data_IF_966772884201
#
_entry.id   IF_966772884201
#
_cell.length_a   1.000
_cell.length_b   1.000
_cell.length_c   1.000
_cell.angle_alpha   90.00
_cell.angle_beta   90.00
_cell.angle_gamma   90.00
#
_symmetry.space_group_name_H-M   'P 1'
#
loop_
_entity.id
_entity.type
_entity.pdbx_description
1 polymer ?
#
# COMPACT_ATOMS: atom_id res chain seq x y z
N UNK A 1 23.96 67.89 40.90
CA UNK A 1 22.73 67.42 41.27
C UNK A 1 21.50 67.01 40.12
N UNK A 2 21.85 65.73 39.40
CA UNK A 2 20.84 65.22 37.91
C UNK A 2 21.58 64.02 37.56
N UNK A 3 21.29 63.23 38.38
CA UNK A 3 20.42 61.79 37.38
C UNK A 3 20.78 61.17 36.66
N UNK A 4 20.83 60.03 36.46
CA UNK A 4 20.88 59.28 35.41
C UNK A 4 20.23 58.40 35.16
N UNK A 5 19.89 58.02 33.89
CA UNK A 5 19.74 56.67 33.60
C UNK A 5 19.78 55.87 32.09
N UNK A 6 20.61 54.95 31.72
CA UNK A 6 20.55 54.21 30.59
C UNK A 6 19.73 53.11 30.54
N UNK A 7 18.13 53.64 29.91
CA UNK A 7 17.14 52.30 30.11
C UNK A 7 17.05 51.90 28.47
N UNK A 8 17.42 50.47 28.36
CA UNK A 8 16.31 49.89 26.96
C UNK A 8 17.37 49.67 25.75
N UNK A 9 18.11 48.46 25.73
CA UNK A 9 18.65 48.01 24.38
C UNK A 9 18.39 46.51 24.02
N UNK A 10 18.03 45.61 25.28
CA UNK A 10 18.37 44.52 25.22
C UNK A 10 17.29 43.25 24.84
N UNK A 11 16.07 44.13 24.70
CA UNK A 11 14.91 42.78 23.81
C UNK A 11 14.41 42.46 22.90
N UNK A 12 15.25 43.18 21.56
CA UNK A 12 15.20 42.95 20.42
C UNK A 12 16.10 41.27 20.02
N UNK A 13 16.96 41.52 20.52
CA UNK A 13 18.36 39.82 20.04
C UNK A 13 18.06 38.77 20.34
N UNK A 14 17.09 38.83 21.75
CA UNK A 14 17.08 37.69 22.52
C UNK A 14 15.36 36.69 22.19
N UNK A 15 14.41 37.91 21.17
CA UNK A 15 13.79 37.63 20.18
C UNK A 15 14.03 36.66 19.27
N UNK A 16 14.95 37.82 18.36
CA UNK A 16 15.11 37.42 17.07
C UNK A 16 15.67 35.63 17.30
N UNK A 17 17.09 35.06 18.20
CA UNK A 17 17.98 34.01 18.71
C UNK A 17 16.87 33.03 18.66
N UNK A 18 15.45 33.46 19.66
CA UNK A 18 14.09 32.80 20.00
C UNK A 18 13.56 31.93 18.75
N UNK A 19 13.14 32.75 17.67
CA UNK A 19 12.11 32.65 16.85
C UNK A 19 13.14 32.06 15.24
N UNK A 20 14.24 32.12 15.28
CA UNK A 20 15.31 31.07 14.74
C UNK A 20 15.26 30.30 14.70
N UNK A 21 15.61 29.69 16.33
CA UNK A 21 15.82 28.38 16.83
C UNK A 21 14.44 27.29 16.64
N UNK A 22 13.15 28.23 16.90
CA UNK A 22 11.92 27.33 16.75
C UNK A 22 11.52 27.25 15.12
N UNK A 23 11.97 28.49 14.35
CA UNK A 23 12.28 28.02 12.27
C UNK A 23 13.11 26.57 12.47
N UNK A 24 14.01 26.59 12.70
CA UNK A 24 14.59 25.27 12.27
C UNK A 24 14.05 24.17 12.85
N UNK A 25 13.43 24.06 14.28
CA UNK A 25 12.70 23.03 14.36
C UNK A 25 11.40 22.83 14.30
N UNK A 26 11.11 23.33 13.50
CA UNK A 26 9.77 23.51 13.13
C UNK A 26 10.69 23.25 11.66
N UNK A 27 11.15 23.44 10.25
CA UNK A 27 12.00 22.78 9.61
C UNK A 27 12.58 20.68 9.78
N UNK A 28 12.92 20.81 11.19
CA UNK A 28 13.40 19.65 11.57
C UNK A 28 12.25 18.58 11.39
N UNK A 29 11.10 19.06 11.95
CA UNK A 29 10.19 18.18 12.15
C UNK A 29 9.25 18.03 10.69
N UNK A 30 8.93 19.40 10.04
CA UNK A 30 9.24 18.98 8.97
C UNK A 30 9.50 17.66 7.86
N UNK A 31 10.67 18.03 7.86
CA UNK A 31 11.91 17.13 7.13
C UNK A 31 11.74 15.43 8.17
N UNK A 32 11.62 15.58 9.32
CA UNK A 32 11.10 14.33 9.53
C UNK A 32 9.68 13.60 9.24
N UNK A 33 8.72 14.28 9.45
CA UNK A 33 7.05 14.19 9.10
C UNK A 33 7.29 13.78 7.23
N UNK A 34 7.79 14.55 6.24
CA UNK A 34 7.84 13.70 5.22
C UNK A 34 8.57 12.62 4.87
N UNK A 35 9.97 11.82 5.66
CA UNK A 35 10.04 10.49 6.03
C UNK A 35 9.13 9.88 6.63
N UNK A 36 8.39 10.08 7.51
CA UNK A 36 7.62 9.07 7.99
C UNK A 36 6.35 8.48 7.28
N UNK A 37 5.62 10.20 5.90
CA UNK A 37 5.13 10.35 5.59
C UNK A 37 5.12 9.10 4.53
N UNK A 38 6.55 9.30 3.68
CA UNK A 38 7.06 8.22 2.86
C UNK A 38 6.86 6.63 3.25
N UNK A 39 7.51 6.37 4.79
CA UNK A 39 7.69 5.07 5.02
C UNK A 39 6.47 4.63 5.24
N UNK A 40 5.30 5.14 6.07
CA UNK A 40 3.54 4.78 5.59
C UNK A 40 3.64 4.53 4.21
N UNK A 41 3.94 5.57 3.28
CA UNK A 41 3.17 5.30 1.74
C UNK A 41 3.72 4.00 1.21
N UNK A 42 5.21 3.88 1.44
CA UNK A 42 6.15 2.83 0.91
C UNK A 42 5.15 1.50 1.51
N UNK A 43 5.10 1.43 3.05
CA UNK A 43 4.64 0.12 3.78
C UNK A 43 2.69 0.01 2.91
N UNK A 44 2.30 0.85 3.04
CA UNK A 44 0.72 1.07 2.27
C UNK A 44 0.99 -0.05 1.03
N UNK A 45 1.92 0.32 0.37
CA UNK A 45 1.90 -0.32 -1.01
C UNK A 45 2.52 -1.77 -0.90
N UNK A 46 3.47 -1.94 0.19
CA UNK A 46 4.31 -3.28 0.05
C UNK A 46 2.59 -4.40 0.83
N UNK A 47 1.93 -3.96 1.78
CA UNK A 47 0.34 -4.04 2.44
C UNK A 47 -0.73 -4.57 1.03
N UNK A 48 -0.87 -3.41 -0.24
CA UNK A 48 -1.66 -3.63 -1.55
C UNK A 48 -0.72 -4.72 -2.21
N UNK A 49 0.42 -4.18 -2.88
CA UNK A 49 1.27 -5.49 -3.49
C UNK A 49 1.45 -6.78 -3.19
N UNK A 50 1.72 -7.56 -1.38
CA UNK A 50 0.84 -8.89 -1.30
C UNK A 50 -0.29 -8.74 -1.16
N UNK A 51 -1.39 -8.41 -1.04
CA UNK A 51 -2.85 -8.22 -1.44
C UNK A 51 -3.02 -9.35 -2.88
N UNK A 52 -2.54 -8.52 -3.96
CA UNK A 52 -2.43 -8.24 -5.07
C UNK A 52 -1.68 -9.81 -5.69
N UNK A 53 -0.84 -9.98 -4.76
CA UNK A 53 0.05 -11.02 -5.41
C UNK A 53 -0.29 -12.24 -4.35
N UNK A 54 -0.96 -12.49 -3.08
CA UNK A 54 -1.89 -13.43 -2.50
C UNK A 54 -2.50 -13.88 -3.64
N UNK A 55 -3.61 -13.16 -3.67
CA UNK A 55 -5.01 -13.61 -4.71
C UNK A 55 -4.49 -13.93 -5.86
N UNK A 56 -3.61 -13.26 -6.49
CA UNK A 56 -3.00 -14.24 -7.99
C UNK A 56 -2.21 -15.48 -7.74
N UNK A 57 -1.42 -15.45 -6.82
CA UNK A 57 -0.71 -16.99 -6.77
C UNK A 57 -1.25 -18.04 -5.76
N UNK A 58 -2.24 -17.69 -4.85
CA UNK A 58 -3.15 -18.50 -3.93
C UNK A 58 -4.40 -18.63 -4.04
N UNK A 59 -5.00 -17.89 -4.79
CA UNK A 59 -6.79 -17.95 -5.20
C UNK A 59 -6.64 -19.32 -6.01
N UNK A 60 -6.47 -19.59 -7.15
CA UNK A 60 -6.46 -20.49 -7.61
C UNK A 60 -6.22 -21.77 -7.12
N UNK A 61 -5.47 -21.92 -6.31
CA UNK A 61 -5.44 -23.54 -5.02
C UNK A 61 -6.21 -23.25 -4.21
N UNK A 62 -6.73 -22.14 -3.38
CA UNK A 62 -8.23 -22.75 -3.13
C UNK A 62 -9.07 -22.42 -3.77
N UNK A 63 -9.16 -21.97 -5.08
CA UNK A 63 -10.96 -22.58 -5.49
C UNK A 63 -10.22 -23.99 -6.08
N UNK A 64 -9.06 -24.21 -6.18
CA UNK A 64 -9.12 -26.20 -6.76
C UNK A 64 -9.12 -26.94 -5.10
N UNK A 65 -8.95 -26.25 -4.16
CA UNK A 65 -9.18 -27.22 -3.26
C UNK A 65 -10.60 -27.31 -2.94
N UNK A 66 -11.37 -25.53 -3.42
CA UNK A 66 -12.56 -25.89 -2.70
C UNK A 66 -13.21 -27.20 -3.16
N UNK A 67 -13.23 -26.97 -5.08
CA UNK A 67 -14.06 -28.01 -5.88
C UNK A 67 -13.18 -29.53 -5.98
N UNK A 68 -12.30 -30.28 -5.25
CA UNK A 68 -12.15 -31.33 -4.87
C UNK A 68 -12.69 -31.24 -3.53
N UNK A 69 -13.04 -30.83 -2.62
CA UNK A 69 -13.50 -31.08 -1.58
C UNK A 69 -15.29 -31.09 -1.82
N UNK A 70 -15.69 -31.04 -2.80
CA UNK A 70 -17.40 -30.69 -3.26
C UNK A 70 -16.96 -31.89 -4.17
N UNK A 71 -16.33 -32.49 -4.61
CA UNK A 71 -16.04 -33.51 -5.35
C UNK A 71 -15.85 -34.93 -4.28
N UNK A 72 -15.45 -34.73 -3.65
CA UNK A 72 -15.18 -35.71 -2.91
C UNK A 72 -16.45 -36.06 -2.09
N UNK A 73 -16.85 -35.00 -1.74
CA UNK A 73 -18.43 -35.00 -0.72
C UNK A 73 -19.49 -35.93 -1.52
N UNK A 74 -19.53 -35.68 -2.92
CA UNK A 74 -20.19 -36.05 -4.08
C UNK A 74 -19.92 -37.46 -4.26
N UNK A 75 -18.53 -38.47 -3.86
CA UNK A 75 -18.18 -39.89 -4.26
C UNK A 75 -18.72 -40.40 -3.46
N UNK A 76 -18.56 -39.24 -2.10
CA UNK A 76 -18.90 -40.05 -0.72
C UNK A 76 -20.15 -40.23 -0.68
N UNK A 77 -21.11 -39.35 -0.91
CA UNK A 77 -22.65 -39.20 -1.02
C UNK A 77 -22.75 -40.41 -2.35
N UNK A 78 -22.34 -40.23 -3.13
CA UNK A 78 -22.84 -41.61 -4.06
C UNK A 78 -22.51 -42.94 -4.03
N UNK A 79 -21.44 -43.27 -2.88
CA UNK A 79 -20.99 -44.60 -2.18
C UNK A 79 -21.91 -44.70 -1.22
N UNK A 80 -22.04 -44.16 -0.63
CA UNK A 80 -23.11 -44.41 0.92
C UNK A 80 -24.50 -44.50 0.99
N UNK A 81 -24.85 -43.45 0.01
CA UNK A 81 -26.38 -43.07 -0.45
C UNK A 81 -27.35 -42.30 1.24
N UNK A 82 -26.29 -41.96 1.94
CA UNK A 82 -26.56 -41.27 2.96
C UNK A 82 -27.17 -40.37 2.53
N UNK A 83 -28.08 -39.80 3.19
CA UNK A 83 -29.18 -38.43 3.70
C UNK A 83 -28.46 -37.40 4.01
N UNK A 84 -27.61 -37.44 4.69
CA UNK A 84 -26.57 -36.41 5.83
C UNK A 84 -25.78 -36.39 4.62
N UNK A 85 -24.45 -37.21 3.98
CA UNK A 85 -23.58 -36.80 2.99
C UNK A 85 -24.31 -36.60 1.90
N UNK A 86 -25.42 -36.80 1.37
CA UNK A 86 -25.91 -36.01 0.08
C UNK A 86 -26.45 -34.65 0.62
N UNK A 87 -26.61 -33.88 2.03
CA UNK A 87 -26.50 -32.78 1.85
C UNK A 87 -25.59 -32.15 2.01
N UNK A 88 -23.89 -32.76 2.93
CA UNK A 88 -23.19 -32.23 2.58
C UNK A 88 -22.33 -32.19 1.22
N UNK A 89 -22.50 -32.69 0.22
CA UNK A 89 -22.54 -32.58 -1.21
C UNK A 89 -22.90 -31.79 -1.55
N UNK A 90 -24.15 -31.62 -1.07
CA UNK A 90 -25.03 -30.15 -1.95
C UNK A 90 -24.41 -29.17 -1.22
N UNK A 91 -24.13 -28.94 0.24
CA UNK A 91 -23.75 -27.53 0.49
C UNK A 91 -22.72 -27.13 -0.12
N UNK A 92 -21.29 -28.37 -0.22
CA UNK A 92 -19.98 -27.85 -0.79
C UNK A 92 -20.37 -27.55 -2.08
N UNK A 93 -21.26 -28.47 -3.18
CA UNK A 93 -21.35 -27.77 -4.58
C UNK A 93 -21.54 -26.41 -4.69
N UNK A 94 -22.75 -26.15 -3.76
CA UNK A 94 -23.69 -24.65 -4.10
C UNK A 94 -22.12 -23.58 -3.29
N UNK A 95 -21.20 -23.77 -2.35
CA UNK A 95 -20.01 -22.97 -2.02
C UNK A 95 -19.41 -22.86 -2.96
N UNK A 96 -19.44 -23.51 -4.54
CA UNK A 96 -18.06 -23.70 -5.14
C UNK A 96 -19.03 -23.11 -6.70
N UNK A 97 -19.91 -22.92 -6.51
CA UNK A 97 -20.86 -22.77 -7.93
C UNK A 97 -20.82 -20.80 -8.05
N UNK A 98 -20.28 -20.39 -8.95
CA UNK A 98 -20.42 -18.82 -8.98
C UNK A 98 -21.59 -18.11 -9.05
N UNK A 99 -22.21 -17.77 -8.50
CA UNK A 99 -23.61 -16.88 -8.11
C UNK A 99 -24.26 -16.36 -10.19
N UNK A 100 -25.08 -16.99 -10.47
CA UNK A 100 -25.25 -16.83 -11.81
C UNK A 100 -26.07 -15.63 -12.11
N UNK A 101 -25.64 -14.07 -10.92
CA UNK A 101 -26.42 -13.04 -11.30
C UNK A 101 -25.25 -11.68 -11.23
N UNK A 102 -24.01 -12.21 -11.11
CA UNK A 102 -22.83 -11.16 -10.84
C UNK A 102 -22.29 -11.39 -12.79
N UNK A 103 -21.87 -12.66 -12.97
CA UNK A 103 -21.55 -12.81 -14.66
C UNK A 103 -22.15 -12.18 -15.44
N UNK A 104 -23.52 -11.97 -16.09
CA UNK A 104 -24.48 -11.96 -16.71
C UNK A 104 -24.27 -9.89 -16.77
N UNK A 105 -24.13 -9.19 -15.37
CA UNK A 105 -24.22 -7.76 -15.23
C UNK A 105 -22.60 -7.60 -16.16
N UNK A 106 -21.97 -8.42 -15.91
CA UNK A 106 -20.13 -7.78 -16.43
C UNK A 106 -19.82 -8.36 -18.13
N UNK A 107 -21.20 -8.68 -18.89
CA UNK A 107 -20.38 -9.65 -19.95
C UNK A 107 -19.26 -8.64 -20.80
N UNK A 108 -18.42 -9.47 -20.71
CA UNK A 108 -16.68 -8.73 -20.82
C UNK A 108 -15.86 -8.44 -20.34
N UNK A 109 -15.96 -8.49 -19.01
CA UNK A 109 -15.37 -8.09 -18.21
C UNK A 109 -15.61 -8.74 -16.83
N UNK A 110 -15.73 -10.37 -17.20
CA UNK A 110 -15.68 -11.42 -16.46
C UNK A 110 -15.26 -12.65 -17.76
N UNK A 111 -14.56 -13.63 -17.71
CA UNK A 111 -14.19 -14.89 -17.98
C UNK A 111 -14.24 -15.76 -17.28
N UNK A 112 -14.07 -17.05 -17.28
CA UNK A 112 -14.06 -18.51 -16.64
C UNK A 112 -12.92 -18.45 -15.68
N UNK A 113 -12.02 -17.57 -15.41
CA UNK A 113 -11.35 -17.26 -14.63
C UNK A 113 -11.37 -16.15 -13.44
N UNK A 114 -12.39 -15.06 -13.74
CA UNK A 114 -12.92 -14.27 -12.83
C UNK A 114 -12.84 -13.00 -13.44
N UNK A 115 -12.64 -11.26 -13.17
CA UNK A 115 -12.19 -10.40 -13.80
C UNK A 115 -11.39 -10.45 -15.03
N UNK A 116 -11.61 -10.20 -16.70
CA UNK A 116 -10.48 -9.91 -17.79
C UNK A 116 -9.61 -8.90 -16.63
N UNK A 117 -8.68 -8.96 -16.98
CA UNK A 117 -7.41 -7.66 -17.12
C UNK A 117 -8.37 -6.34 -17.72
N UNK A 118 -8.87 -6.10 -18.99
CA UNK A 118 -9.32 -5.19 -19.72
C UNK A 118 -10.94 -4.46 -18.62
N UNK A 119 -11.39 -5.38 -17.97
CA UNK A 119 -12.44 -5.34 -16.93
C UNK A 119 -12.02 -4.17 -15.59
N UNK A 120 -11.17 -5.10 -15.03
CA UNK A 120 -10.55 -4.26 -13.96
C UNK A 120 -9.77 -3.60 -14.31
N UNK A 121 -9.38 -2.90 -15.42
CA UNK A 121 -8.72 -1.57 -15.56
C UNK A 121 -9.27 -0.65 -16.10
N UNK A 122 -10.76 -0.82 -16.47
CA UNK A 122 -11.85 0.00 -16.79
C UNK A 122 -12.44 0.28 -15.11
N UNK A 123 -12.38 -0.09 -14.31
CA UNK A 123 -13.26 -0.06 -13.21
C UNK A 123 -12.25 0.57 -12.00
N UNK A 124 -11.32 0.25 -11.92
CA UNK A 124 -10.26 1.35 -11.06
C UNK A 124 -9.43 2.18 -11.56
N UNK A 125 -9.07 2.33 -12.85
CA UNK A 125 -8.66 3.02 -14.04
C UNK A 125 -6.77 3.10 -13.45
N UNK A 126 -6.41 1.64 -13.01
CA UNK A 126 -5.18 1.29 -12.53
C UNK A 126 -4.72 -0.29 -13.73
N UNK A 127 -3.71 0.14 -13.88
CA UNK A 127 -2.46 -1.10 -14.72
C UNK A 127 -3.13 -2.92 -14.01
N UNK A 128 -3.25 -3.12 -15.38
CA UNK A 128 -4.20 -4.64 -14.35
C UNK A 128 -2.95 -5.64 -14.26
N UNK A 129 -1.62 -5.34 -14.42
CA UNK A 129 -0.31 -6.13 -14.09
C UNK A 129 -0.03 -6.19 -12.66
N UNK A 130 -0.32 -7.49 -12.02
CA UNK A 130 -0.31 -7.69 -10.64
C UNK A 130 1.53 -6.82 -10.31
N UNK A 131 1.82 -6.51 -9.26
CA UNK A 131 2.95 -6.18 -9.01
C UNK A 131 4.36 -7.77 -9.17
N UNK A 132 4.92 -7.33 -9.84
CA UNK A 132 6.59 -8.48 -10.32
C UNK A 132 6.51 -8.99 -8.80
N UNK A 133 6.80 -8.22 -7.53
CA UNK A 133 7.12 -8.58 -6.36
C UNK A 133 6.29 -7.76 -5.02
N UNK A 134 6.30 -8.20 -3.80
CA UNK A 134 5.74 -7.48 -2.79
C UNK A 134 6.47 -6.29 -2.31
N UNK A 135 7.79 -6.45 -2.58
CA UNK A 135 8.68 -5.09 -2.29
C UNK A 135 9.32 -5.16 -3.47
N UNK A 136 9.16 -4.06 -4.09
CA UNK A 136 9.79 -3.16 -4.77
C UNK A 136 11.39 -3.33 -4.82
N UNK A 137 11.79 -3.69 -6.02
CA UNK A 137 13.74 -4.22 -5.92
C UNK A 137 14.32 -2.48 -5.24
N UNK A 138 15.43 -2.65 -5.05
CA UNK A 138 16.62 -1.78 -4.06
C UNK A 138 16.65 -0.68 -5.17
N UNK A 139 17.01 -0.78 -6.26
CA UNK A 139 16.88 0.41 -7.11
C UNK A 139 15.65 1.24 -7.28
N UNK A 140 14.28 0.48 -7.63
CA UNK A 140 12.88 1.54 -7.50
C UNK A 140 12.82 2.07 -5.98
N UNK A 141 12.98 1.23 -4.91
CA UNK A 141 13.43 1.61 -3.44
C UNK A 141 13.74 3.46 -3.20
N UNK A 142 15.30 2.86 -4.02
CA UNK A 142 16.30 4.53 -3.52
C UNK A 142 15.51 5.44 -4.76
N UNK A 143 14.92 5.34 -6.02
CA UNK A 143 14.74 6.10 -7.00
C UNK A 143 13.34 6.65 -6.04
N UNK A 144 12.96 5.97 -5.67
CA UNK A 144 11.39 6.20 -5.11
C UNK A 144 11.68 6.97 -4.26
N UNK A 145 12.10 6.82 -2.91
CA UNK A 145 13.15 7.87 -1.27
C UNK A 145 13.21 8.87 -1.97
N UNK A 146 14.11 9.09 -3.05
CA UNK A 146 14.87 10.18 -3.58
C UNK A 146 14.11 11.34 -3.75
N UNK A 147 13.03 10.76 -4.77
CA UNK A 147 11.88 11.41 -5.73
C UNK A 147 11.08 11.89 -4.99
N UNK A 148 10.04 10.99 -4.13
CA UNK A 148 9.39 11.50 -2.73
C UNK A 148 9.73 12.61 -2.22
N UNK A 149 10.68 12.21 -1.76
CA UNK A 149 11.83 13.22 -0.88
C UNK A 149 11.81 15.09 -1.35
N UNK A 150 12.23 15.01 -2.88
CA UNK A 150 12.20 15.98 -3.67
C UNK A 150 11.03 16.75 -4.01
N UNK A 151 10.23 15.92 -4.64
CA UNK A 151 8.71 16.52 -4.45
C UNK A 151 7.64 16.68 -3.88
N UNK A 152 8.09 16.43 -2.37
CA UNK A 152 6.86 16.25 -1.93
C UNK A 152 5.93 17.89 -1.58
N UNK A 153 4.80 17.52 -1.73
CA UNK A 153 3.73 18.34 -1.62
C UNK A 153 3.95 19.69 -0.29
N UNK A 154 4.97 19.19 0.80
CA UNK A 154 4.61 20.20 2.13
C UNK A 154 5.91 20.99 1.77
N UNK A 155 6.49 20.91 1.19
CA UNK A 155 8.12 21.48 0.72
C UNK A 155 7.75 22.80 0.16
N UNK A 156 6.39 23.33 -0.17
CA UNK A 156 5.63 24.21 -0.87
C UNK A 156 4.28 25.09 -0.53
N UNK A 157 4.09 26.57 -0.16
CA UNK A 157 3.39 26.61 0.27
C UNK A 157 2.04 27.76 -0.86
N UNK A 158 2.70 27.77 -2.17
CA UNK A 158 1.89 28.29 -3.06
C UNK A 158 0.98 26.88 -3.21
N UNK A 159 -0.27 27.24 -3.49
CA UNK A 159 -1.20 26.17 -3.88
C UNK A 159 -1.48 25.40 -4.89
N UNK A 160 -1.02 26.24 -6.23
CA UNK A 160 -1.06 25.78 -7.04
C UNK A 160 0.14 24.65 -7.29
N UNK A 161 1.64 25.52 -6.63
CA UNK A 161 2.82 24.52 -6.54
C UNK A 161 2.66 22.91 -6.07
N UNK A 162 1.93 23.39 -5.07
CA UNK A 162 1.40 22.24 -3.89
C UNK A 162 0.50 21.16 -4.87
N UNK A 163 -0.38 21.30 -5.65
CA UNK A 163 -0.85 20.56 -6.54
C UNK A 163 -0.60 19.89 -7.48
N UNK A 164 0.24 20.95 -8.28
CA UNK A 164 1.39 20.25 -9.35
C UNK A 164 2.24 19.28 -8.46
N UNK A 165 2.88 19.41 -7.71
CA UNK A 165 3.94 18.19 -6.70
C UNK A 165 2.81 16.87 -5.83
N UNK A 166 1.80 17.44 -5.68
CA UNK A 166 1.05 16.25 -5.51
C UNK A 166 0.49 15.27 -5.94
N UNK A 167 -0.02 15.64 -7.67
CA UNK A 167 -0.63 14.71 -9.03
C UNK A 167 0.81 14.11 -9.29
N UNK A 168 2.11 14.86 -9.50
CA UNK A 168 3.22 14.07 -9.02
C UNK A 168 3.74 12.85 -9.14
N UNK A 169 3.58 13.63 -7.24
CA UNK A 169 3.88 12.20 -6.50
C UNK A 169 2.97 11.45 -6.77
N UNK A 170 1.92 11.48 -6.63
CA UNK A 170 0.62 10.26 -6.93
C UNK A 170 1.58 9.33 -7.81
N UNK A 171 1.67 10.02 -9.27
CA UNK A 171 2.55 8.97 -10.40
C UNK A 171 3.80 8.21 -9.50
N UNK A 172 4.42 9.33 -9.07
CA UNK A 172 5.96 8.15 -8.58
C UNK A 172 5.61 7.19 -7.54
N UNK A 173 4.40 7.22 -7.17
CA UNK A 173 3.71 6.18 -5.99
C UNK A 173 3.10 4.91 -6.61
N UNK A 174 2.85 5.44 -7.83
CA UNK A 174 1.94 4.35 -9.10
C UNK A 174 3.28 3.68 -9.57
N UNK A 175 4.07 4.27 -10.14
CA UNK A 175 5.68 3.54 -10.89
C UNK A 175 6.26 2.75 -9.47
N UNK A 176 6.35 3.32 -8.37
CA UNK A 176 6.67 2.16 -7.37
C UNK A 176 6.49 1.14 -7.22
N UNK A 177 5.01 1.44 -6.92
CA UNK A 177 3.66 0.24 -6.66
C UNK A 177 4.01 -1.06 -7.71
N UNK A 178 3.98 -0.79 -8.92
CA UNK A 178 4.53 -1.35 -10.25
C UNK A 178 6.15 -1.62 -9.70
N UNK A 179 6.89 -1.26 -9.02
CA UNK A 179 8.48 -1.69 -9.09
C UNK A 179 9.01 -1.41 -10.59
N UNK A 180 8.46 -0.50 -10.97
CA UNK A 180 8.77 0.02 -12.45
C UNK A 180 10.31 1.24 -12.09
N UNK A 181 11.52 0.70 -11.93
CA UNK A 181 12.48 1.64 -11.91
C UNK A 181 12.82 2.40 -13.34
N UNK A 182 12.79 1.87 -14.53
CA UNK A 182 12.92 2.49 -15.65
C UNK A 182 11.87 4.14 -15.64
N UNK A 183 10.38 3.71 -15.07
CA UNK A 183 9.43 4.65 -15.28
C UNK A 183 10.15 5.99 -13.85
N UNK A 184 10.25 5.28 -13.03
CA UNK A 184 10.70 6.44 -11.65
C UNK A 184 12.04 7.13 -12.10
N UNK A 185 13.50 6.42 -12.96
CA UNK A 185 14.20 7.30 -13.62
C UNK A 185 13.78 8.39 -14.62
N UNK A 186 13.05 8.01 -15.25
CA UNK A 186 12.22 8.95 -16.10
C UNK A 186 11.54 10.59 -15.79
N UNK A 187 10.64 10.08 -14.54
CA UNK A 187 9.87 10.78 -13.71
C UNK A 187 10.86 11.95 -12.79
N UNK A 188 12.64 11.57 -13.18
CA UNK A 188 13.50 12.02 -11.87
C UNK A 188 13.67 13.29 -13.46
N UNK A 189 14.01 12.50 -14.49
CA UNK A 189 14.30 13.34 -15.32
C UNK A 189 12.94 15.10 -15.76
N UNK A 190 11.90 14.29 -15.61
CA UNK A 190 11.06 15.15 -15.86
C UNK A 190 11.02 16.46 -14.78
N UNK A 191 11.45 16.03 -13.44
CA UNK A 191 11.47 16.55 -12.29
C UNK A 191 12.26 17.54 -12.15
N UNK A 192 13.59 17.58 -12.55
CA UNK A 192 14.77 18.43 -12.96
C UNK A 192 14.59 19.25 -14.60
N UNK A 193 13.66 19.02 -15.87
CA UNK A 193 13.42 19.73 -16.58
C UNK A 193 12.32 20.76 -16.03
N UNK A 194 11.68 20.37 -14.70
CA UNK A 194 10.54 21.07 -14.35
C UNK A 194 10.85 22.46 -13.78
N UNK A 195 12.44 22.78 -13.48
CA UNK A 195 12.61 23.64 -12.11
C UNK A 195 12.16 23.94 -11.22
N UNK A 196 13.15 24.10 -10.44
CA UNK A 196 12.68 24.02 -8.55
C UNK A 196 12.22 25.88 -8.60
N UNK A 197 11.01 26.20 -7.92
CA UNK A 197 10.85 27.50 -7.73
C UNK A 197 11.81 28.16 -6.89
N UNK A 198 12.22 28.98 -7.27
CA UNK A 198 13.08 29.87 -6.40
C UNK A 198 12.58 31.05 -5.50
N UNK A 199 12.97 30.73 -4.25
CA UNK A 199 11.96 31.60 -3.27
C UNK A 199 12.34 31.57 -1.74
N UNK A 200 13.62 31.91 -1.55
CA UNK A 200 13.84 32.01 0.16
C UNK A 200 12.71 33.30 0.98
N UNK A 201 11.62 32.03 1.23
CA UNK A 201 10.88 31.97 2.03
C UNK A 201 11.23 32.93 3.04
N UNK A 202 10.74 34.02 3.38
CA UNK A 202 10.57 34.77 4.65
C UNK A 202 10.29 33.86 6.08
N UNK A 203 11.50 34.40 7.18
CA UNK A 203 11.02 33.82 8.42
C UNK A 203 9.56 34.00 9.28
N UNK A 204 8.76 33.25 9.11
CA UNK A 204 7.37 33.67 9.89
C UNK A 204 7.26 33.82 11.21
N UNK A 205 6.56 35.05 11.94
CA UNK A 205 6.27 35.14 13.41
C UNK A 205 6.43 34.08 14.02
N UNK A 206 6.83 33.63 15.25
CA UNK A 206 6.59 32.73 16.37
C UNK A 206 5.69 31.83 16.27
N UNK A 207 4.28 32.92 16.49
CA UNK A 207 2.51 32.52 16.26
C UNK A 207 2.25 31.49 15.19
N UNK A 208 2.83 31.39 14.10
CA UNK A 208 2.76 30.61 12.95
C UNK A 208 3.63 29.94 12.80
N UNK A 209 4.94 29.47 13.28
CA UNK A 209 6.01 28.28 13.89
C UNK A 209 4.95 27.53 14.71
N UNK A 210 4.81 28.21 15.53
CA UNK A 210 3.78 27.45 17.03
C UNK A 210 2.55 26.98 15.95
N UNK A 211 1.63 27.37 15.65
CA UNK A 211 0.50 26.91 14.80
C UNK A 211 0.88 25.44 14.06
N UNK A 212 2.25 26.05 13.48
CA UNK A 212 2.82 24.95 12.04
C UNK A 212 3.11 23.79 13.22
N UNK A 213 3.47 23.53 14.58
CA UNK A 213 4.04 22.82 15.16
C UNK A 213 2.78 21.94 15.27
N UNK A 214 1.97 22.26 16.07
CA UNK A 214 0.66 21.91 16.52
C UNK A 214 0.27 21.20 15.45
N UNK A 215 -0.01 21.86 13.98
CA UNK A 215 -0.50 20.57 12.72
C UNK A 215 0.54 19.66 12.46
N UNK A 216 2.01 19.75 12.58
CA UNK A 216 3.07 18.44 11.77
C UNK A 216 2.64 17.99 13.00
N UNK A 217 2.52 18.01 14.77
CA UNK A 217 2.17 16.84 15.34
C UNK A 217 0.46 16.10 15.02
N UNK A 218 -0.33 16.72 14.68
CA UNK A 218 -1.70 16.05 15.00
C UNK A 218 -1.53 15.56 13.39
N UNK A 219 -0.91 16.18 12.08
CA UNK A 219 -0.99 14.97 11.03
C UNK A 219 -0.02 14.05 11.28
N UNK A 220 1.14 13.70 11.96
CA UNK A 220 1.89 12.45 12.68
C UNK A 220 1.17 11.42 13.46
N UNK A 221 0.22 11.96 14.20
CA UNK A 221 -1.13 11.07 14.69
C UNK A 221 -1.67 10.35 14.14
N UNK A 222 -2.60 11.09 13.20
CA UNK A 222 -3.20 10.55 12.23
C UNK A 222 -2.35 9.60 11.07
N UNK A 223 -1.13 9.73 10.82
CA UNK A 223 -0.04 8.51 9.81
C UNK A 223 0.24 7.75 10.65
N UNK A 224 0.40 8.02 12.41
CA UNK A 224 0.79 6.71 12.82
C UNK A 224 -0.31 5.47 13.12
N UNK A 225 -1.67 6.64 13.48
CA UNK A 225 -2.87 5.70 13.65
C UNK A 225 -3.17 5.02 12.32
N UNK A 226 -3.08 5.38 11.39
CA UNK A 226 -3.38 4.68 9.62
C UNK A 226 -1.99 3.40 9.42
N UNK A 227 -0.86 3.90 9.85
CA UNK A 227 0.23 2.98 9.83
C UNK A 227 0.43 1.42 11.01
N UNK A 228 -0.82 2.18 12.27
CA UNK A 228 -1.15 0.99 13.05
C UNK A 228 -2.18 -0.11 12.52
N UNK A 229 -3.34 0.70 12.20
CA UNK A 229 -4.06 -0.04 11.29
C UNK A 229 -3.84 -0.58 10.46
N UNK A 230 -2.98 -0.58 9.53
CA UNK A 230 -1.92 -1.51 8.39
C UNK A 230 -1.51 -2.52 8.67
N UNK A 231 -0.58 -2.11 9.74
CA UNK A 231 -0.40 -3.08 10.38
C UNK A 231 -0.58 -4.37 11.63
N UNK A 232 -1.90 -3.77 12.03
CA UNK A 232 -2.98 -4.84 12.46
C UNK A 232 -4.01 -5.44 11.64
N UNK A 233 -3.51 -5.12 10.75
CA UNK A 233 -4.32 -5.56 9.25
C UNK A 233 -3.63 -7.55 9.46
N UNK A 234 -5.07 -8.20 8.45
CA UNK A 234 -4.20 -9.36 8.66
C UNK A 234 -2.81 -9.59 7.24
N UNK A 235 -2.80 -8.91 6.49
CA UNK A 235 -1.68 -8.90 5.64
C UNK A 235 -0.78 -8.61 6.32
N UNK A 236 -0.74 -7.30 7.38
CA UNK A 236 0.13 -6.39 7.96
C UNK A 236 1.17 -7.39 8.94
N UNK A 237 0.35 -8.27 9.30
CA UNK A 237 1.00 -9.08 10.73
C UNK A 237 1.03 -10.60 9.37
N UNK A 238 1.00 -10.81 8.38
CA UNK A 238 1.90 -11.64 7.48
C UNK A 238 3.36 -11.08 7.29
N UNK A 239 2.96 -9.94 7.22
CA UNK A 239 4.01 -9.21 6.61
C UNK A 239 5.61 -9.06 7.89
N UNK A 240 4.80 -8.70 8.91
CA UNK A 240 5.24 -8.47 10.03
C UNK A 240 6.59 -10.03 9.72
N UNK A 241 5.67 -11.33 9.96
CA UNK A 241 6.08 -12.71 10.05
C UNK A 241 6.83 -13.05 9.34
N UNK A 242 6.86 -12.77 7.96
CA UNK A 242 7.97 -12.74 6.82
C UNK A 242 9.31 -11.90 6.72
N UNK A 243 9.34 -10.78 7.70
CA UNK A 243 10.52 -10.12 7.61
C UNK A 243 11.14 -9.52 6.46
N UNK A 244 12.08 -9.90 5.77
CA UNK A 244 12.99 -9.62 4.64
C UNK A 244 12.41 -10.35 3.82
N UNK A 245 11.58 -11.50 2.99
CA UNK A 245 11.27 -11.62 2.21
C UNK A 245 9.38 -12.27 1.88
N UNK A 246 8.60 -10.93 1.87
CA UNK A 246 7.24 -10.98 1.94
C UNK A 246 7.02 -12.53 0.43
N UNK A 247 8.02 -12.18 -0.49
CA UNK A 247 7.63 -13.30 -1.89
C UNK A 247 8.26 -14.89 -1.40
N UNK A 248 9.06 -15.19 -0.37
CA UNK A 248 9.38 -16.25 -0.38
C UNK A 248 8.18 -16.75 0.98
N UNK A 249 7.21 -16.19 1.74
CA UNK A 249 6.39 -16.77 2.32
C UNK A 249 5.32 -17.26 1.75
N UNK A 250 4.67 -16.00 0.63
CA UNK A 250 3.85 -16.51 -0.49
C UNK A 250 4.33 -18.08 -1.00
N UNK A 251 5.32 -18.52 -2.07
CA UNK A 251 5.94 -19.55 -2.25
C UNK A 251 5.60 -20.47 -1.50
N UNK A 252 6.41 -20.50 -0.01
CA UNK A 252 5.61 -21.31 0.92
C UNK A 252 4.50 -21.92 1.27
N UNK A 253 3.43 -21.14 1.50
CA UNK A 253 2.33 -21.28 1.17
C UNK A 253 1.70 -21.81 0.03
N UNK A 254 1.79 -21.43 -1.16
CA UNK A 254 1.94 -22.20 -2.40
C UNK A 254 1.91 -23.74 -2.56
N UNK A 255 3.32 -23.96 -1.86
CA UNK A 255 3.84 -25.13 -1.50
C UNK A 255 2.68 -25.88 -0.74
N UNK A 256 2.24 -25.76 0.54
CA UNK A 256 1.52 -26.46 1.18
C UNK A 256 -0.17 -26.39 0.06
N UNK A 257 -0.05 -25.73 0.07
CA UNK A 257 -1.39 -25.69 -0.72
C UNK A 257 -1.23 -26.85 -2.02
N UNK A 258 -0.44 -26.88 -2.84
CA UNK A 258 -0.25 -27.77 -3.63
C UNK A 258 -0.24 -29.35 -2.95
N UNK A 259 0.84 -29.49 -1.96
CA UNK A 259 0.68 -30.69 -1.15
C UNK A 259 -0.51 -31.07 -0.93
N UNK A 260 -1.78 -30.49 -0.34
CA UNK A 260 -3.29 -30.70 -0.07
C UNK A 260 -3.75 -31.17 -1.13
N UNK A 261 -3.46 -30.30 -1.94
CA UNK A 261 -4.10 -30.46 -3.05
C UNK A 261 -4.05 -31.90 -3.75
N UNK A 262 -3.04 -32.00 -3.99
CA UNK A 262 -2.26 -33.75 -4.23
C UNK A 262 -3.16 -34.51 -3.39
N UNK A 263 -2.88 -34.88 -2.07
CA UNK A 263 -3.41 -35.42 -0.94
C UNK A 263 -5.24 -35.53 -1.31
N UNK A 264 -5.85 -34.99 -1.65
CA UNK A 264 -7.15 -34.18 -2.48
C UNK A 264 -7.61 -35.40 -3.66
N UNK A 265 -6.85 -34.81 -4.42
CA UNK A 265 -6.72 -35.50 -5.41
C UNK A 265 -6.46 -37.22 -5.98
N UNK A 266 -5.54 -37.98 -5.07
CA UNK A 266 -5.43 -38.64 -4.48
C UNK A 266 -6.87 -39.69 -3.69
N UNK A 267 -7.02 -38.98 -2.55
CA UNK A 267 -8.87 -39.49 -2.07
C UNK A 267 -9.73 -39.41 -3.20
N UNK A 268 -9.48 -38.55 -4.11
CA UNK A 268 -11.13 -38.94 -4.78
C UNK A 268 -10.40 -39.91 -5.79
N UNK A 269 -9.23 -40.09 -6.13
CA UNK A 269 -8.91 -41.27 -7.23
C UNK A 269 -9.49 -42.47 -6.27
N UNK A 270 -9.15 -42.71 -5.12
CA UNK A 270 -9.45 -43.77 -4.48
C UNK A 270 -11.21 -44.08 -4.15
N UNK A 271 -11.42 -43.14 -4.45
CA UNK A 271 -13.24 -42.98 -3.84
C UNK A 271 -14.02 -43.40 -5.23
N UNK A 272 -13.73 -43.09 -6.30
CA UNK A 272 -14.32 -43.05 -7.73
C UNK A 272 -13.37 -44.24 -8.25
N UNK A 273 -12.37 -44.97 -8.08
CA UNK A 273 -11.65 -46.09 -8.55
C UNK A 273 -11.12 -45.66 -9.55
N UNK A 274 -10.41 -45.04 -9.54
CA UNK A 274 -9.35 -44.32 -10.94
C UNK A 274 -8.21 -44.43 -10.21
#
# INVERSE_FOLDING_TARGET
MSNGEPGSGGSGADGGAGTERLAQAVRAAEDALIEFEIAVETYRIEVENFSRLHEQRLGPLYATIEELDARIAEAIAARTQDPEDQRRAREAREAVTPIPRVSELFSGWLDGEGFTPEGYAMMTDQSVQPPPRVRPGEEARKLYRELARRCHPDLVTDPTERERRDAFLSRVNQAYARGDAEELRTLIEEWEAGGTPDGERPLPDADRLYARLEWLAARKELLADAAAALEDSAVGSMLRMAEDDPDALLDEVAEGLRRQIATKEAELARLTGQ
#
